data_IF_057900068880
#
_entry.id   IF_057900068880
#
_cell.length_a   1.000
_cell.length_b   1.000
_cell.length_c   1.000
_cell.angle_alpha   90.00
_cell.angle_beta   90.00
_cell.angle_gamma   90.00
#
_symmetry.space_group_name_H-M   'P 1'
#
loop_
_entity.id
_entity.type
_entity.pdbx_description
1 polymer ?
#
# COMPACT_ATOMS: atom_id res chain seq x y z
N UNK A 1 -23.29 8.16 -3.37
CA UNK A 1 -22.18 8.94 -2.39
C UNK A 1 -21.06 8.51 -2.64
N UNK A 2 -20.17 9.44 -3.25
CA UNK A 2 -18.31 8.69 -2.84
C UNK A 2 -18.10 8.38 -1.39
N UNK A 3 -17.40 6.92 -1.55
CA UNK A 3 -17.02 6.08 0.11
C UNK A 3 -16.09 6.74 0.99
N UNK A 4 -15.25 8.00 -0.09
CA UNK A 4 -14.17 8.64 0.70
C UNK A 4 -14.18 10.14 0.58
N UNK A 5 -15.69 10.96 0.31
CA UNK A 5 -15.91 12.15 0.38
C UNK A 5 -15.17 13.11 0.93
N UNK A 6 -14.21 13.74 0.83
CA UNK A 6 -13.75 15.10 1.59
C UNK A 6 -12.68 14.51 2.77
N UNK A 7 -12.09 13.30 2.56
CA UNK A 7 -10.95 12.61 3.02
C UNK A 7 -9.85 12.96 2.31
N UNK A 8 -8.66 12.66 3.54
CA UNK A 8 -7.32 13.27 2.55
C UNK A 8 -6.63 11.94 2.79
N UNK A 9 -6.07 11.30 1.44
CA UNK A 9 -4.90 10.33 1.16
C UNK A 9 -3.71 9.87 0.94
N UNK A 10 -2.74 9.67 1.60
CA UNK A 10 -1.44 9.28 0.95
C UNK A 10 -0.86 7.91 0.60
N UNK A 11 -0.99 7.79 -0.34
CA UNK A 11 -0.55 6.47 -1.49
C UNK A 11 0.71 6.47 -1.38
N UNK A 12 1.87 5.57 -1.10
CA UNK A 12 2.81 5.48 -1.14
C UNK A 12 3.05 4.48 -2.35
N UNK A 13 4.48 3.97 -3.23
CA UNK A 13 4.83 3.79 -4.45
C UNK A 13 3.64 4.27 -5.35
N UNK A 14 2.74 5.44 -5.64
CA UNK A 14 1.90 5.42 -6.33
C UNK A 14 2.29 5.66 -7.97
N UNK A 15 2.67 6.15 -8.24
CA UNK A 15 3.78 6.28 -9.62
C UNK A 15 3.20 5.20 -10.26
N UNK A 16 3.00 4.00 -10.48
CA UNK A 16 2.83 2.90 -11.43
C UNK A 16 1.72 1.75 -10.42
N UNK A 17 1.43 0.84 -10.97
CA UNK A 17 1.07 -0.80 -10.59
C UNK A 17 0.06 -0.63 -9.82
N UNK A 18 -0.33 -1.42 -8.59
CA UNK A 18 -1.38 -1.08 -7.39
C UNK A 18 -1.07 -0.06 -7.02
N UNK A 19 -0.35 0.92 -6.79
CA UNK A 19 -0.16 1.98 -6.21
C UNK A 19 -0.86 2.69 -6.60
N UNK A 20 -0.80 3.12 -8.05
CA UNK A 20 -1.21 3.78 -8.87
C UNK A 20 -2.87 3.71 -9.07
N UNK A 21 -3.49 2.47 -9.40
CA UNK A 21 -4.76 2.38 -9.41
C UNK A 21 -5.40 2.18 -8.17
N UNK A 22 -4.76 1.94 -6.70
CA UNK A 22 -5.41 2.77 -5.57
C UNK A 22 -5.51 4.59 -5.66
N UNK A 23 -4.94 4.99 -5.89
CA UNK A 23 -4.94 6.17 -5.86
C UNK A 23 -6.17 7.18 -6.92
N UNK A 24 -5.80 6.89 -8.34
CA UNK A 24 -7.00 6.60 -8.93
C UNK A 24 -8.45 6.45 -8.48
N UNK A 25 -8.67 5.01 -8.10
CA UNK A 25 -9.23 4.66 -7.23
C UNK A 25 -10.33 5.34 -6.26
N UNK A 26 -9.30 6.00 -5.11
CA UNK A 26 -9.80 7.16 -4.06
C UNK A 26 -9.88 8.04 -4.62
N UNK A 27 -9.49 8.64 -5.93
CA UNK A 27 -9.95 10.28 -5.82
C UNK A 27 -11.35 9.54 -6.62
N UNK A 28 -11.70 8.71 -7.45
CA UNK A 28 -13.07 8.41 -8.00
C UNK A 28 -13.90 8.25 -6.53
N UNK A 29 -13.53 7.64 -5.40
CA UNK A 29 -14.41 7.85 -4.40
C UNK A 29 -14.43 9.24 -3.88
N UNK A 30 -14.02 10.15 -3.88
CA UNK A 30 -13.79 11.59 -3.72
C UNK A 30 -12.95 12.38 -2.51
N UNK A 31 -11.76 11.71 -2.45
CA UNK A 31 -10.75 11.57 -1.75
C UNK A 31 -9.54 12.75 -2.34
N UNK A 32 -8.86 13.82 -1.36
CA UNK A 32 -7.76 14.18 -2.04
C UNK A 32 -6.85 13.40 -1.42
N UNK A 33 -6.10 13.08 -3.08
CA UNK A 33 -5.03 12.12 -3.05
C UNK A 33 -3.65 13.11 -3.36
N UNK A 34 -2.99 12.25 -2.02
CA UNK A 34 -1.62 12.59 -2.23
C UNK A 34 -0.94 11.33 -2.54
N UNK A 35 -0.26 11.53 -4.06
CA UNK A 35 0.68 10.73 -4.82
C UNK A 35 2.03 10.67 -4.73
N UNK A 36 2.69 9.65 -4.58
CA UNK A 36 4.06 9.75 -4.12
C UNK A 36 4.57 8.61 -4.48
N UNK A 37 6.06 8.72 -4.73
CA UNK A 37 7.07 7.64 -5.94
C UNK A 37 8.51 8.20 -6.05
N UNK A 38 8.84 7.53 -6.80
CA UNK A 38 10.26 8.13 -7.64
C UNK A 38 9.46 8.41 -9.19
N UNK A 39 9.95 9.35 -9.74
CA UNK A 39 9.67 9.59 -10.66
C UNK A 39 8.53 10.99 -10.70
N UNK A 40 9.28 11.96 -11.01
CA UNK A 40 8.52 13.57 -10.83
C UNK A 40 7.43 13.40 -12.31
N UNK A 41 7.77 12.79 -13.39
CA UNK A 41 7.00 13.05 -14.75
C UNK A 41 5.98 12.05 -14.81
N UNK A 42 6.09 11.01 -14.36
CA UNK A 42 5.17 9.89 -13.82
C UNK A 42 4.24 10.17 -12.65
N UNK A 43 5.02 10.79 -11.90
CA UNK A 43 3.69 11.09 -10.53
C UNK A 43 3.12 12.58 -11.16
N UNK A 44 3.58 13.28 -12.27
CA UNK A 44 2.46 14.20 -12.38
C UNK A 44 1.25 13.82 -13.55
N UNK A 45 1.62 13.01 -14.46
CA UNK A 45 0.67 12.34 -15.40
C UNK A 45 -0.22 11.66 -14.67
N UNK A 46 -0.02 10.98 -13.26
CA UNK A 46 -1.25 10.48 -12.69
C UNK A 46 -1.87 11.66 -12.02
N UNK A 47 -1.78 12.65 -11.46
CA UNK A 47 -2.25 13.43 -11.27
C UNK A 47 -3.06 14.59 -12.46
N UNK A 48 -2.71 14.65 -13.03
CA UNK A 48 -3.14 15.01 -14.28
C UNK A 48 -3.95 14.07 -14.78
N UNK A 49 -4.06 12.90 -14.91
CA UNK A 49 -5.36 11.74 -15.15
C UNK A 49 -6.05 12.04 -13.98
N UNK A 50 -5.69 11.76 -13.06
CA UNK A 50 -6.93 12.27 -11.69
C UNK A 50 -7.81 13.14 -11.84
N UNK A 51 -7.14 14.46 -11.98
CA UNK A 51 -7.75 15.87 -12.13
C UNK A 51 -8.47 16.13 -13.74
N UNK A 52 -8.10 15.69 -14.84
CA UNK A 52 -9.07 15.48 -15.87
C UNK A 52 -10.40 14.84 -15.55
N UNK A 53 -10.78 12.98 -14.62
CA UNK A 53 -11.54 13.24 -14.67
C UNK A 53 -12.85 13.59 -13.28
N UNK A 54 -12.35 14.85 -12.65
CA UNK A 54 -12.61 15.29 -11.86
C UNK A 54 -12.20 15.55 -10.50
N UNK A 55 -11.05 14.39 -10.71
CA UNK A 55 -10.70 14.37 -8.43
C UNK A 55 -10.06 15.45 -8.26
N UNK A 56 -9.46 15.65 -7.11
CA UNK A 56 -8.15 16.11 -6.50
C UNK A 56 -6.79 15.46 -6.10
N UNK A 57 -6.19 15.88 -6.93
CA UNK A 57 -4.92 15.19 -6.38
C UNK A 57 -3.47 15.74 -6.79
N UNK A 58 -2.38 15.84 -5.86
CA UNK A 58 -0.84 15.97 -5.85
C UNK A 58 0.28 15.35 -5.70
N UNK A 59 1.26 15.65 -6.09
CA UNK A 59 2.60 14.87 -6.11
C UNK A 59 3.37 15.19 -5.34
N UNK A 60 4.05 14.01 -4.59
CA UNK A 60 5.11 14.83 -3.58
C UNK A 60 6.16 13.66 -4.04
N UNK A 61 7.17 13.83 -5.27
CA UNK A 61 7.99 12.93 -5.37
C UNK A 61 9.41 12.89 -3.49
N UNK A 62 9.43 11.26 -2.99
CA UNK A 62 10.19 10.41 -2.31
C UNK A 62 10.57 9.18 -2.49
N UNK A 63 12.04 9.66 -1.99
CA UNK A 63 12.63 7.71 -1.81
C UNK A 63 12.34 7.38 -0.32
N UNK A 64 11.48 6.46 -0.41
CA UNK A 64 11.52 5.80 1.06
C UNK A 64 12.91 4.90 1.89
N UNK A 65 14.07 5.00 0.44
CA UNK A 65 14.87 4.18 0.87
C UNK A 65 15.91 5.07 1.29
N UNK A 66 15.54 6.59 1.35
CA UNK A 66 16.73 7.48 1.82
C UNK A 66 16.67 7.47 3.20
N UNK A 67 15.91 7.28 4.38
CA UNK A 67 15.66 7.15 5.51
C UNK A 67 15.01 8.14 6.39
N UNK A 68 14.70 8.20 7.37
CA UNK A 68 13.82 8.83 8.38
C UNK A 68 13.66 10.52 8.07
N UNK A 69 14.85 11.35 7.75
CA UNK A 69 14.72 12.48 7.29
C UNK A 69 13.58 12.83 6.16
N UNK A 70 13.43 11.56 5.09
CA UNK A 70 12.57 12.00 3.74
C UNK A 70 11.23 11.43 4.30
N UNK A 71 10.95 10.87 4.79
CA UNK A 71 10.02 10.14 5.64
C UNK A 71 9.09 11.37 6.29
N UNK A 72 9.38 11.85 6.84
CA UNK A 72 9.40 12.96 7.78
C UNK A 72 8.46 14.37 7.23
N UNK A 73 9.79 14.52 6.09
CA UNK A 73 9.28 15.37 4.80
C UNK A 73 8.23 15.22 4.46
N UNK A 74 7.95 13.65 3.83
CA UNK A 74 6.80 13.40 3.10
C UNK A 74 5.33 13.38 3.76
N UNK A 75 5.66 13.09 4.91
CA UNK A 75 4.55 13.23 5.50
C UNK A 75 3.90 15.05 6.10
N UNK A 76 5.32 15.87 6.48
CA UNK A 76 4.74 17.25 6.38
C UNK A 76 4.28 17.63 4.77
N UNK A 77 4.53 17.37 3.66
CA UNK A 77 4.48 18.08 2.71
C UNK A 77 3.31 17.13 2.01
N UNK A 78 3.16 16.26 2.44
CA UNK A 78 1.63 15.69 1.93
C UNK A 78 0.28 16.14 2.72
N UNK A 79 0.59 16.57 3.83
CA UNK A 79 -0.20 17.00 4.92
C UNK A 79 -0.59 18.42 4.56
N UNK A 80 0.59 19.35 3.99
CA UNK A 80 0.52 21.03 3.21
C UNK A 80 -0.15 20.91 2.10
N UNK A 81 -0.11 20.16 1.24
CA UNK A 81 -0.28 19.61 -0.28
C UNK A 81 -1.85 19.33 -0.07
N UNK A 82 -2.40 18.76 1.29
CA UNK A 82 -4.07 18.23 1.35
C UNK A 82 -4.77 19.32 1.87
N UNK A 83 -3.84 20.11 2.77
CA UNK A 83 -4.48 21.22 3.17
C UNK A 83 -5.42 21.24 4.44
N UNK A 84 -5.18 19.56 5.30
CA UNK A 84 -5.27 19.21 5.79
C UNK A 84 -4.83 17.90 6.39
N UNK A 85 -4.94 17.02 7.56
CA UNK A 85 -4.31 15.96 8.08
C UNK A 85 -4.58 15.28 6.98
N UNK A 86 -3.95 14.06 7.39
CA UNK A 86 -3.88 12.64 5.77
C UNK A 86 -4.71 11.69 6.74
N UNK A 87 -6.34 11.58 6.57
CA UNK A 87 -7.36 10.57 7.26
C UNK A 87 -6.98 9.13 6.58
N UNK A 88 -5.83 9.00 5.55
CA UNK A 88 -5.93 7.34 5.13
C UNK A 88 -4.66 7.53 4.42
N UNK A 89 -3.36 6.49 5.35
CA UNK A 89 -2.51 6.21 4.91
C UNK A 89 -2.31 4.45 3.98
N UNK A 90 -2.38 4.85 2.84
CA UNK A 90 -1.78 3.34 2.23
C UNK A 90 -0.18 3.31 1.76
N UNK A 91 0.05 2.19 3.02
CA UNK A 91 1.92 2.26 2.74
C UNK A 91 1.71 0.91 1.85
N UNK A 92 1.71 1.24 0.50
CA UNK A 92 1.93 0.04 -0.59
C UNK A 92 3.70 0.22 -1.56
N UNK A 93 4.31 1.58 -1.29
CA UNK A 93 5.26 1.06 -1.56
C UNK A 93 5.94 0.08 -0.83
N UNK A 94 6.98 -1.10 -1.99
CA UNK A 94 7.93 -1.93 -1.76
C UNK A 94 8.89 -1.94 -2.66
N UNK A 95 10.01 -2.72 -2.55
CA UNK A 95 11.23 -2.55 -2.70
C UNK A 95 11.14 -4.60 -3.17
N UNK A 96 11.00 -5.08 -4.53
CA UNK A 96 11.42 -6.10 -4.86
C UNK A 96 12.50 -6.48 -5.38
N UNK A 97 13.05 -8.24 -4.55
CA UNK A 97 13.95 -8.50 -5.49
C UNK A 97 14.04 -9.56 -6.53
N UNK A 98 14.11 -9.27 -7.31
CA UNK A 98 14.27 -11.11 -7.91
C UNK A 98 13.89 -12.43 -7.52
N UNK A 99 13.31 -13.32 -8.00
CA UNK A 99 13.59 -14.59 -6.91
C UNK A 99 15.19 -14.95 -7.14
N UNK A 100 15.56 -15.48 -6.36
CA UNK A 100 16.96 -16.11 -6.23
C UNK A 100 16.99 -17.11 -4.67
N UNK A 101 17.88 -18.25 -5.12
CA UNK A 101 18.43 -18.82 -3.48
C UNK A 101 18.83 -17.58 -2.44
N UNK A 102 18.00 -18.25 -0.87
CA UNK A 102 18.74 -17.53 -0.04
C UNK A 102 20.00 -16.95 0.29
N UNK A 103 21.20 -18.24 -0.07
CA UNK A 103 22.77 -17.99 -0.60
C UNK A 103 23.40 -16.73 -0.90
N UNK A 104 22.51 -16.13 -2.36
CA UNK A 104 23.21 -15.19 -3.04
C UNK A 104 22.16 -14.25 -2.40
N UNK A 105 22.10 -13.83 -1.31
CA UNK A 105 21.14 -12.71 -0.99
C UNK A 105 22.34 -11.66 -0.61
N UNK A 106 22.59 -10.53 -1.37
CA UNK A 106 23.42 -9.70 -0.24
C UNK A 106 23.15 -8.67 0.61
N UNK A 107 23.65 -8.17 2.06
CA UNK A 107 23.51 -7.60 3.17
C UNK A 107 23.05 -6.22 1.99
N UNK A 108 23.19 -5.32 1.72
CA UNK A 108 23.09 -4.25 0.50
C UNK A 108 21.16 -4.70 0.01
N UNK A 109 20.78 -5.52 -0.12
CA UNK A 109 19.35 -6.31 -0.30
C UNK A 109 18.89 -6.38 0.73
N UNK A 110 19.37 -7.08 2.00
CA UNK A 110 18.37 -7.08 2.96
C UNK A 110 17.81 -5.71 3.42
N UNK A 111 19.14 -4.91 3.46
CA UNK A 111 18.89 -3.81 4.36
C UNK A 111 17.76 -2.79 3.17
N UNK A 112 17.72 -2.67 2.39
CA UNK A 112 16.90 -1.86 1.19
C UNK A 112 15.56 -2.61 1.30
N UNK A 113 15.77 -3.94 1.72
CA UNK A 113 14.02 -4.17 1.36
C UNK A 113 13.75 -4.02 2.85
N UNK A 114 14.09 -4.18 3.96
CA UNK A 114 13.75 -3.71 5.59
C UNK A 114 13.51 -2.15 5.80
N UNK A 115 14.52 -1.47 4.27
CA UNK A 115 14.40 0.04 4.79
C UNK A 115 12.74 0.19 4.23
N UNK A 116 12.63 -0.07 2.83
CA UNK A 116 11.06 0.00 2.23
C UNK A 116 10.40 -0.64 2.70
N UNK A 117 10.58 -1.94 3.05
CA UNK A 117 9.22 -2.70 2.93
C UNK A 117 8.94 -2.35 4.57
N UNK A 118 9.60 -2.25 5.70
CA UNK A 118 9.18 -1.98 7.01
C UNK A 118 9.77 -1.23 7.26
N UNK A 119 10.73 -0.61 7.76
CA UNK A 119 11.41 1.06 8.38
C UNK A 119 10.77 1.93 8.11
N UNK A 120 9.97 1.88 6.67
CA UNK A 120 9.57 3.25 5.85
C UNK A 120 8.21 3.28 5.97
N UNK A 121 7.29 2.07 6.33
CA UNK A 121 5.62 2.17 6.81
C UNK A 121 5.55 2.75 8.23
N UNK A 122 7.09 1.91 9.02
CA UNK A 122 6.83 2.61 10.54
C UNK A 122 6.65 3.70 10.55
N UNK A 123 7.59 4.50 9.85
CA UNK A 123 7.98 5.94 10.62
C UNK A 123 6.86 7.06 9.59
N UNK A 124 6.62 6.79 8.69
CA UNK A 124 5.51 7.51 8.07
C UNK A 124 4.01 7.42 8.56
N UNK A 125 3.97 5.70 9.57
CA UNK A 125 2.54 5.97 10.06
C UNK A 125 2.55 6.43 11.70
N UNK A 126 3.87 6.61 12.03
CA UNK A 126 4.06 6.91 13.27
C UNK A 126 4.11 8.88 13.09
N UNK A 127 4.48 8.89 12.12
CA UNK A 127 4.69 10.70 11.81
C UNK A 127 3.30 10.83 11.37
N UNK A 128 2.15 10.19 10.81
CA UNK A 128 1.05 10.85 10.45
C UNK A 128 -0.31 10.72 11.44
N UNK A 129 0.17 9.50 12.83
CA UNK A 129 -1.04 9.11 13.85
C UNK A 129 -1.23 10.31 14.46
N UNK A 130 -0.35 10.81 14.89
CA UNK A 130 -0.76 12.61 15.69
C UNK A 130 -1.89 13.38 15.05
N UNK A 131 -1.87 13.90 13.62
CA UNK A 131 -3.08 14.12 13.06
C UNK A 131 -3.88 13.15 12.84
N UNK A 132 -3.79 12.21 12.49
CA UNK A 132 -5.44 11.10 12.75
C UNK A 132 -6.06 11.58 14.15
N UNK A 133 -5.63 11.05 14.85
CA UNK A 133 -5.87 11.16 16.20
C UNK A 133 -6.68 12.78 16.37
N UNK A 134 -5.54 14.11 16.30
CA UNK A 134 -6.64 15.17 16.77
C UNK A 134 -7.95 15.67 15.58
N UNK A 135 -7.84 14.87 14.19
CA UNK A 135 -9.07 14.92 13.99
C UNK A 135 -10.00 13.92 13.94
N UNK A 136 -10.23 13.08 15.13
CA UNK A 136 -11.10 12.34 15.01
C UNK A 136 -10.58 11.10 14.61
N UNK A 137 -10.00 10.63 14.32
CA UNK A 137 -9.50 8.98 13.52
C UNK A 137 -8.98 9.03 12.62
N UNK A 138 -8.54 7.54 11.83
CA UNK A 138 -8.08 7.61 10.57
C UNK A 138 -7.55 5.83 9.66
N UNK A 139 -7.55 5.76 8.86
CA UNK A 139 -7.40 4.25 8.15
C UNK A 139 -6.06 3.96 7.71
N UNK A 140 -5.30 3.38 8.52
CA UNK A 140 -3.82 2.59 7.68
C UNK A 140 -4.08 1.14 6.94
N UNK A 141 -3.92 1.60 6.14
CA UNK A 141 -3.90 0.39 5.15
C UNK A 141 -2.29 -0.14 4.61
N UNK A 142 -2.25 -1.11 5.02
CA UNK A 142 -0.87 -1.77 4.72
C UNK A 142 -0.87 -2.56 3.92
N UNK A 143 -0.14 -2.71 2.45
CA UNK A 143 -0.17 -3.61 1.61
C UNK A 143 1.23 -4.59 1.86
N UNK A 144 0.26 -5.84 2.30
CA UNK A 144 0.51 -7.13 2.42
C UNK A 144 1.08 -7.63 0.98
N UNK A 145 1.59 -9.00 1.34
CA UNK A 145 1.26 -10.34 -0.11
C UNK A 145 0.74 -11.18 0.51
N UNK A 146 0.38 -12.65 0.06
CA UNK A 146 -0.05 -13.77 0.33
C UNK A 146 1.34 -14.55 0.85
N UNK A 147 2.90 -13.88 -0.12
CA UNK A 147 4.09 -14.48 0.47
C UNK A 147 4.57 -14.15 1.68
N UNK A 148 3.62 -13.30 2.67
CA UNK A 148 4.15 -13.08 3.63
C UNK A 148 3.09 -13.90 5.15
N UNK A 149 2.45 -14.71 4.30
CA UNK A 149 1.47 -15.80 5.05
C UNK A 149 2.18 -17.18 4.67
N UNK A 150 2.27 -17.55 3.26
CA UNK A 150 2.66 -18.85 2.75
C UNK A 150 4.12 -18.59 2.59
N UNK A 151 5.06 -19.72 2.59
CA UNK A 151 6.43 -19.73 2.11
C UNK A 151 6.55 -20.12 0.31
N UNK A 152 6.86 -18.99 -0.33
CA UNK A 152 7.13 -19.04 -1.63
C UNK A 152 8.74 -18.94 -1.64
N UNK A 153 8.84 -20.21 -2.33
CA UNK A 153 10.57 -20.59 -3.07
C UNK A 153 11.16 -19.39 -3.63
N UNK A 154 12.19 -19.04 -3.30
CA UNK A 154 13.22 -17.98 -3.91
C UNK A 154 12.65 -16.32 -3.53
N UNK A 155 11.85 -16.27 -2.45
CA UNK A 155 11.37 -15.27 -2.20
C UNK A 155 11.68 -14.72 -0.73
N UNK A 156 12.52 -15.33 0.40
CA UNK A 156 12.37 -15.48 1.92
C UNK A 156 12.43 -14.08 2.43
N UNK A 157 13.36 -13.24 1.52
CA UNK A 157 13.07 -12.16 2.08
C UNK A 157 12.04 -11.31 1.56
N UNK A 158 11.39 -11.11 0.67
CA UNK A 158 10.28 -10.36 0.43
C UNK A 158 9.49 -10.86 1.55
N UNK A 159 9.01 -12.51 1.42
CA UNK A 159 7.95 -12.88 1.91
C UNK A 159 8.23 -12.42 3.80
N UNK A 160 9.44 -12.49 4.34
CA UNK A 160 10.00 -11.81 5.65
C UNK A 160 9.51 -10.41 6.30
N UNK A 161 9.34 -9.69 5.08
CA UNK A 161 9.87 -8.35 5.16
C UNK A 161 8.43 -7.98 5.06
N UNK A 162 7.04 -9.10 4.35
CA UNK A 162 5.40 -8.49 4.64
C UNK A 162 5.21 -9.27 5.42
N UNK A 163 5.48 -10.58 6.28
CA UNK A 163 5.10 -10.75 7.31
C UNK A 163 5.59 -10.32 8.30
N UNK A 164 6.36 -9.32 8.87
CA UNK A 164 6.81 -8.14 9.56
C UNK A 164 5.26 -6.65 9.65
N UNK A 165 5.11 -7.12 7.96
CA UNK A 165 4.39 -5.60 8.08
C UNK A 165 2.69 -6.15 8.32
N UNK A 166 2.40 -7.56 7.64
CA UNK A 166 1.47 -8.54 8.97
C UNK A 166 1.08 -8.13 10.34
N UNK A 167 2.61 -8.10 10.92
CA UNK A 167 2.89 -7.80 12.78
C UNK A 167 2.46 -6.84 12.81
N UNK A 168 3.40 -5.78 12.37
CA UNK A 168 2.93 -4.57 12.49
C UNK A 168 1.45 -4.37 12.67
N UNK A 169 0.77 -4.83 11.35
CA UNK A 169 -0.89 -4.06 10.94
C UNK A 169 -1.63 -4.55 12.53
N UNK A 170 -1.40 -5.50 13.62
CA UNK A 170 -2.22 -6.60 14.72
C UNK A 170 -1.36 -5.56 15.64
N UNK A 171 -0.31 -5.03 15.73
CA UNK A 171 0.09 -4.24 17.13
C UNK A 171 -0.49 -2.97 16.60
N UNK A 172 -0.20 -2.07 15.73
CA UNK A 172 -0.85 -0.86 15.73
C UNK A 172 -2.47 -0.93 15.73
N UNK A 173 -3.09 -2.12 15.35
CA UNK A 173 -4.95 -1.97 15.38
C UNK A 173 -4.72 -2.08 16.86
N UNK A 174 -4.08 -2.92 17.43
CA UNK A 174 -4.56 -2.84 19.40
C UNK A 174 -4.22 -1.53 19.94
N UNK A 175 -2.97 -0.99 19.21
CA UNK A 175 -2.56 0.23 20.23
C UNK A 175 -3.38 1.23 19.59
N UNK A 176 -3.76 1.32 18.67
CA UNK A 176 -4.73 2.70 18.00
C UNK A 176 -6.44 2.71 17.95
N UNK A 177 -6.93 1.53 18.38
CA UNK A 177 -8.03 1.40 18.00
C UNK A 177 -8.89 2.07 18.96
N UNK A 178 -8.30 3.04 20.40
CA UNK A 178 -8.60 3.78 21.07
C UNK A 178 -9.35 4.95 21.07
N UNK A 179 -8.18 5.43 19.69
CA UNK A 179 -7.90 6.84 19.40
C UNK A 179 -8.31 6.83 18.14
N UNK A 180 -9.65 5.71 17.66
CA UNK A 180 -10.08 6.20 16.47
C UNK A 180 -9.97 5.71 15.25
N UNK A 181 -8.48 4.99 15.32
CA UNK A 181 -7.64 4.59 14.01
C UNK A 181 -7.69 3.15 13.34
N UNK A 182 -8.43 2.93 12.29
CA UNK A 182 -8.43 1.51 11.74
C UNK A 182 -6.88 0.95 11.28
N UNK A 183 -6.50 0.27 11.44
CA UNK A 183 -5.24 -0.61 10.75
C UNK A 183 -5.43 -1.74 10.57
N UNK A 184 -5.37 -2.12 9.03
CA UNK A 184 -5.64 -3.28 7.89
C UNK A 184 -4.37 -3.49 6.94
N UNK A 185 -4.48 -4.93 6.67
CA UNK A 185 -3.75 -5.31 5.44
C UNK A 185 -4.47 -5.91 4.94
N UNK A 186 -4.34 -5.72 2.87
CA UNK A 186 -4.95 -5.96 1.85
C UNK A 186 -3.50 -6.69 1.30
N UNK A 187 -3.67 -8.37 1.15
CA UNK A 187 -2.54 -8.90 1.02
C UNK A 187 -2.70 -10.02 -0.55
N UNK A 188 -2.41 -8.99 -1.09
CA UNK A 188 -2.89 -9.24 -3.24
C UNK A 188 -2.08 -11.24 -2.92
N UNK A 189 -2.57 -12.30 -3.87
CA UNK A 189 -1.85 -13.16 -5.11
C UNK A 189 -1.60 -12.09 -6.27
N UNK A 190 -1.51 -13.18 -6.95
CA UNK A 190 -0.60 -12.78 -8.37
C UNK A 190 -1.44 -11.87 -8.90
N UNK A 191 -0.82 -10.97 -8.99
CA UNK A 191 -1.33 -9.54 -9.81
C UNK A 191 -0.40 -8.93 -10.84
N UNK A 192 -1.12 -8.75 -11.95
CA UNK A 192 -0.86 -8.13 -13.17
C UNK A 192 -1.56 -6.89 -13.18
N UNK A 193 0.19 -6.37 -13.61
CA UNK A 193 0.51 -4.74 -13.50
C UNK A 193 1.16 -4.24 -14.93
N UNK A 194 1.11 -3.13 -15.15
CA UNK A 194 1.77 -2.27 -16.42
C UNK A 194 3.12 -2.42 -15.87
N UNK A 195 3.62 -2.54 -15.00
CA UNK A 195 4.90 -3.04 -14.48
C UNK A 195 5.83 -4.37 -14.66
N UNK A 196 4.77 -5.03 -14.67
CA UNK A 196 5.13 -6.55 -14.78
C UNK A 196 4.54 -7.28 -15.70
N UNK A 197 4.11 -6.98 -16.48
CA UNK A 197 3.01 -7.20 -17.68
C UNK A 197 4.35 -8.35 -18.84
N UNK A 198 5.34 -7.95 -18.51
CA UNK A 198 6.33 -8.87 -18.68
C UNK A 198 6.38 -10.34 -18.15
N UNK A 199 6.10 -10.17 -17.04
CA UNK A 199 5.88 -11.84 -15.87
C UNK A 199 4.60 -12.08 -16.29
N UNK A 200 3.62 -11.45 -16.92
CA UNK A 200 2.23 -12.54 -16.76
C UNK A 200 2.50 -13.86 -17.34
N UNK A 201 3.25 -14.38 -18.13
CA UNK A 201 3.21 -15.96 -18.96
C UNK A 201 3.44 -16.63 -17.24
N UNK A 202 4.09 -16.25 -16.35
CA UNK A 202 4.92 -16.86 -14.84
C UNK A 202 3.33 -16.74 -13.76
N UNK A 203 2.85 -15.48 -13.58
CA UNK A 203 1.71 -15.18 -12.93
C UNK A 203 0.44 -16.21 -13.06
N UNK A 204 -0.31 -15.96 -14.53
CA UNK A 204 -0.62 -16.91 -14.98
C UNK A 204 -0.96 -18.38 -14.89
N UNK A 205 0.65 -18.41 -14.89
CA UNK A 205 0.86 -20.50 -14.22
C UNK A 205 0.67 -20.26 -13.19
N UNK A 206 1.08 -19.38 -12.07
CA UNK A 206 0.85 -19.86 -10.77
C UNK A 206 -0.36 -19.73 -10.39
N UNK A 207 -1.52 -18.92 -10.82
CA UNK A 207 -2.73 -18.76 -10.97
C UNK A 207 -3.68 -19.54 -11.28
N UNK A 208 -2.97 -20.48 -12.02
CA UNK A 208 -3.63 -21.92 -12.10
C UNK A 208 -3.88 -22.72 -11.07
N UNK A 209 -3.48 -22.50 -10.03
CA UNK A 209 -3.81 -23.65 -9.01
C UNK A 209 -3.95 -22.96 -7.82
N UNK A 210 -4.49 -21.70 -8.24
CA UNK A 210 -5.55 -21.01 -6.93
C UNK A 210 -6.94 -21.52 -7.59
N UNK A 211 -7.88 -21.21 -6.55
CA UNK A 211 -9.25 -21.85 -6.69
C UNK A 211 -10.22 -21.54 -7.61
N UNK A 212 -9.90 -20.32 -8.11
CA UNK A 212 -10.68 -19.49 -8.63
C UNK A 212 -9.96 -19.44 -10.62
N UNK A 213 -8.49 -20.25 -10.37
CA UNK A 213 -7.28 -19.85 -12.00
C UNK A 213 -7.40 -18.94 -12.54
N UNK A 214 -7.44 -17.46 -11.67
CA UNK A 214 -7.58 -16.58 -12.48
C UNK A 214 -5.99 -15.80 -11.34
N UNK A 215 -5.70 -14.86 -12.39
CA UNK A 215 -4.81 -13.77 -11.66
C UNK A 215 -5.61 -12.31 -11.13
N UNK A 216 -5.42 -12.00 -10.24
CA UNK A 216 -6.19 -10.50 -9.90
C UNK A 216 -5.21 -9.40 -10.93
N UNK A 217 -6.40 -8.46 -10.60
CA UNK A 217 -6.59 -7.23 -11.24
C UNK A 217 -5.91 -6.21 -10.07
N UNK A 218 -5.58 -5.17 -10.89
CA UNK A 218 -5.56 -3.48 -9.76
C UNK A 218 -6.97 -3.39 -9.36
N UNK A 219 -7.75 -3.49 -9.77
CA UNK A 219 -8.87 -3.25 -9.66
C UNK A 219 -9.84 -4.23 -8.40
N UNK A 220 -9.23 -5.62 -8.54
CA UNK A 220 -9.52 -6.16 -7.10
C UNK A 220 -8.77 -5.76 -6.04
N UNK A 221 -7.61 -5.01 -6.01
CA UNK A 221 -6.87 -5.41 -5.45
C UNK A 221 -7.37 -3.60 -4.36
N UNK A 222 -7.75 -2.93 -4.95
CA UNK A 222 -8.12 -1.41 -5.20
C UNK A 222 -9.31 -1.27 -4.33
N UNK A 223 -10.39 -2.02 -5.13
CA UNK A 223 -11.61 -1.91 -4.40
C UNK A 223 -11.69 -2.76 -2.73
N UNK A 224 -10.79 -3.71 -2.78
CA UNK A 224 -10.49 -4.12 -0.97
C UNK A 224 -10.03 -2.97 0.01
N UNK A 225 -8.84 -2.09 -0.88
CA UNK A 225 -8.62 -0.94 0.13
C UNK A 225 -9.73 0.05 -0.09
N UNK A 226 -10.57 0.55 -1.15
CA UNK A 226 -11.42 1.37 -0.85
C UNK A 226 -12.51 0.70 0.42
N UNK A 227 -12.74 -0.06 0.53
CA UNK A 227 -14.10 -0.75 1.84
C UNK A 227 -13.07 -0.88 2.82
N UNK A 228 -11.75 -0.96 2.87
CA UNK A 228 -11.29 -1.12 4.46
C UNK A 228 -10.97 0.61 4.46
N UNK A 229 -10.85 1.62 3.89
CA UNK A 229 -10.73 2.54 3.75
C UNK A 229 -12.10 3.73 4.61
N UNK A 230 -13.00 3.26 3.76
CA UNK A 230 -14.76 3.89 4.15
C UNK A 230 -15.23 3.17 5.37
N UNK A 231 -16.20 4.00 5.61
CA UNK A 231 -16.98 4.11 6.74
C UNK A 231 -17.67 2.44 6.98
N UNK A 232 -17.85 2.00 6.19
CA UNK A 232 -18.39 0.10 5.94
C UNK A 232 -17.77 -0.65 6.10
N UNK A 233 -15.91 -0.44 6.90
CA UNK A 233 -15.43 -1.16 7.67
C UNK A 233 -14.78 -0.37 9.08
N UNK A 234 -15.89 0.08 9.33
CA UNK A 234 -15.85 0.63 10.91
C UNK A 234 -15.78 0.08 12.46
N UNK A 235 -15.44 -1.44 11.91
CA UNK A 235 -15.52 -2.40 13.06
C UNK A 235 -14.55 -3.51 12.19
N UNK A 236 -13.40 -2.98 11.69
CA UNK A 236 -12.70 -3.96 11.18
C UNK A 236 -11.33 -3.72 11.50
N UNK A 237 -10.82 -4.36 12.15
CA UNK A 237 -9.39 -3.87 13.01
C UNK A 237 -8.19 -5.08 13.08
N UNK A 238 -7.51 -4.92 12.80
CA UNK A 238 -6.27 -5.55 12.32
C UNK A 238 -6.55 -7.11 11.26
N UNK A 239 -6.98 -6.92 10.60
CA UNK A 239 -7.80 -7.95 9.53
C UNK A 239 -6.29 -7.84 8.37
N UNK A 240 -5.96 -9.24 8.08
CA UNK A 240 -5.48 -9.48 7.07
C UNK A 240 -6.55 -10.12 5.98
N UNK A 241 -7.05 -9.29 4.86
CA UNK A 241 -7.38 -9.57 3.49
C UNK A 241 -7.05 -9.99 2.63
N UNK A 242 -6.88 -11.73 2.32
CA UNK A 242 -6.58 -11.69 1.21
C UNK A 242 -7.19 -11.33 0.01
N UNK A 243 -6.48 -10.98 -1.37
CA UNK A 243 -7.44 -10.73 -2.45
C UNK A 243 -6.63 -11.31 -4.02
N UNK A 244 -6.65 -13.03 -3.48
CA UNK A 244 -5.65 -14.09 -3.96
C UNK A 244 -6.54 -15.32 -4.79
N UNK A 245 -7.62 -14.92 -5.13
CA UNK A 245 -8.51 -16.03 -6.07
C UNK A 245 -8.65 -17.46 -5.40
N UNK A 246 -8.57 -17.32 -3.91
CA UNK A 246 -8.64 -18.33 -2.55
C UNK A 246 -7.00 -18.97 -2.38
N UNK A 247 -6.12 -18.72 -3.14
CA UNK A 247 -4.50 -19.25 -3.01
C UNK A 247 -4.53 -19.64 -1.44
N UNK A 248 -4.77 -18.74 -0.51
CA UNK A 248 -4.94 -19.06 1.21
C UNK A 248 -6.23 -19.74 1.54
N UNK A 249 -6.32 -20.19 1.25
CA UNK A 249 -7.91 -21.47 1.06
C UNK A 249 -7.39 -23.25 0.91
N UNK A 250 -6.68 -22.98 0.51
CA UNK A 250 -6.12 -24.45 0.37
C UNK A 250 -4.93 -24.98 0.36
#
# INVERSE_FOLDING_TARGET
MKRLEGRAALVTGSTSGIGRGVAEAMAREGAIVVVTGLGAEQGAQIVDGIVAEGGIAHFVEADLSAGGSEIRRLAQEATALAGRPIDILVNNAAFLVPPHPMTESTEEQIDLVLEVNVKAPYLLTAALVPGMVEHGGGSVINMGSIGGVDGIKFTSLYGASKAGLHSLTRSWAAELAADGIRVNTVAPGPTITESNEDLRPILEKLAENNPDRHTGTVQDTAAAVIFLASEEASHIHGVLLPVDGGALAI
#
